data_IF_788543233017
#
_entry.id   IF_788543233017
#
_cell.length_a   1.000
_cell.length_b   1.000
_cell.length_c   1.000
_cell.angle_alpha   90.00
_cell.angle_beta   90.00
_cell.angle_gamma   90.00
#
_symmetry.space_group_name_H-M   'P 1'
#
loop_
_entity.id
_entity.type
_entity.pdbx_description
1 polymer ?
#
# COMPACT_ATOMS: atom_id res chain seq x y z
N UNK A 1 8.97 -8.01 -34.94
CA UNK A 1 8.37 -6.33 -34.25
C UNK A 1 7.59 -6.27 -33.97
N UNK A 2 6.77 -7.02 -33.17
CA UNK A 2 5.47 -6.98 -32.36
C UNK A 2 5.56 -5.37 -31.39
N UNK A 3 4.60 -4.69 -31.95
CA UNK A 3 3.73 -3.56 -31.49
C UNK A 3 2.75 -4.28 -30.56
N UNK A 4 3.53 -4.15 -29.31
CA UNK A 4 2.92 -3.97 -27.64
C UNK A 4 1.41 -2.79 -27.97
N UNK A 5 0.23 -3.18 -28.02
CA UNK A 5 -0.95 -2.00 -27.80
C UNK A 5 -1.06 -1.96 -26.66
N UNK A 6 -0.46 -0.60 -25.83
CA UNK A 6 -0.72 0.46 -24.87
C UNK A 6 -2.46 0.52 -24.53
N UNK A 7 -2.84 0.19 -23.47
CA UNK A 7 -4.36 0.33 -23.48
C UNK A 7 -4.67 1.68 -22.57
N UNK A 8 -4.74 2.49 -23.33
CA UNK A 8 -5.20 3.91 -22.57
C UNK A 8 -6.86 3.76 -22.18
N UNK A 9 -7.35 4.21 -21.08
CA UNK A 9 -8.35 3.80 -21.14
C UNK A 9 -9.15 5.27 -20.31
N UNK A 10 -9.84 6.18 -21.07
CA UNK A 10 -10.35 7.46 -21.01
C UNK A 10 -12.12 7.11 -20.09
N UNK A 11 -12.08 7.94 -18.92
CA UNK A 11 -13.49 8.00 -18.49
C UNK A 11 -13.77 8.97 -18.68
N UNK A 12 -14.55 8.85 -19.88
CA UNK A 12 -15.28 10.19 -20.17
C UNK A 12 -16.58 10.14 -19.54
N UNK A 13 -16.73 11.17 -18.45
CA UNK A 13 -18.20 11.14 -17.75
C UNK A 13 -19.14 12.50 -18.68
N UNK A 14 -20.27 11.48 -18.81
CA UNK A 14 -21.12 12.21 -19.81
C UNK A 14 -22.25 12.87 -18.32
N UNK A 15 -22.30 14.37 -18.47
CA UNK A 15 -23.41 15.26 -17.57
C UNK A 15 -24.50 15.37 -18.49
N UNK A 16 -25.55 15.06 -17.54
CA UNK A 16 -27.08 14.97 -17.85
C UNK A 16 -27.45 15.85 -17.71
N UNK A 17 -28.36 17.22 -18.50
CA UNK A 17 -28.76 18.20 -18.36
C UNK A 17 -29.91 18.01 -18.31
N UNK A 18 -30.99 18.21 -17.36
CA UNK A 18 -31.87 18.14 -17.36
C UNK A 18 -32.86 19.55 -17.24
N UNK A 19 -32.85 20.56 -18.53
CA UNK A 19 -34.50 21.48 -18.29
C UNK A 19 -35.35 21.27 -18.18
N UNK A 20 -35.45 22.85 -17.51
CA UNK A 20 -36.77 23.28 -16.78
C UNK A 20 -37.24 24.55 -17.26
N UNK A 21 -38.03 24.90 -18.28
CA UNK A 21 -38.30 26.12 -18.79
C UNK A 21 -39.74 26.74 -18.07
N UNK A 22 -40.04 27.76 -17.86
CA UNK A 22 -40.92 28.38 -16.96
C UNK A 22 -40.71 30.00 -17.41
N UNK A 23 -41.72 30.36 -18.27
CA UNK A 23 -41.83 31.54 -18.70
C UNK A 23 -42.80 32.78 -17.36
N UNK A 24 -42.44 33.44 -17.47
CA UNK A 24 -43.90 34.99 -18.07
C UNK A 24 -43.73 35.97 -17.08
N UNK A 25 -43.51 37.34 -17.62
CA UNK A 25 -44.48 38.31 -16.65
C UNK A 25 -43.92 39.34 -16.33
N UNK A 26 -43.88 40.25 -17.13
CA UNK A 26 -43.77 41.61 -17.92
C UNK A 26 -44.04 42.84 -16.45
N UNK A 27 -43.39 43.61 -16.42
CA UNK A 27 -43.74 45.72 -16.29
C UNK A 27 -43.08 46.55 -16.01
N UNK A 28 -42.72 47.68 -17.11
CA UNK A 28 -41.94 48.67 -16.32
C UNK A 28 -42.83 49.72 -15.72
N UNK A 29 -41.92 50.55 -15.10
CA UNK A 29 -41.80 51.96 -14.93
C UNK A 29 -40.27 52.16 -14.40
N UNK A 30 -40.57 53.67 -15.08
CA UNK A 30 -39.35 54.52 -14.75
C UNK A 30 -39.67 55.01 -13.76
N UNK A 31 -37.73 55.76 -13.68
CA UNK A 31 -37.84 56.83 -12.57
C UNK A 31 -36.02 57.21 -12.32
N UNK A 32 -35.86 58.23 -12.96
CA UNK A 32 -34.46 58.99 -12.75
C UNK A 32 -33.77 59.20 -11.64
N UNK A 33 -32.45 59.30 -11.31
CA UNK A 33 -31.08 59.87 -11.02
C UNK A 33 -30.95 59.49 -9.99
N UNK A 34 -29.44 58.97 -9.22
CA UNK A 34 -28.55 59.69 -8.70
C UNK A 34 -27.70 59.24 -7.86
N UNK A 35 -26.03 59.48 -8.29
CA UNK A 35 -24.82 59.21 -7.87
C UNK A 35 -24.45 59.02 -6.32
N UNK A 36 -24.08 57.97 -6.35
CA UNK A 36 -23.19 58.07 -4.97
C UNK A 36 -22.02 56.96 -5.54
N UNK A 37 -20.93 56.91 -5.18
CA UNK A 37 -19.53 55.76 -5.05
C UNK A 37 -19.92 55.07 -4.14
N UNK A 38 -19.78 53.74 -4.05
CA UNK A 38 -19.28 52.80 -2.96
C UNK A 38 -18.54 51.68 -3.64
N UNK A 39 -17.58 51.28 -3.01
CA UNK A 39 -16.72 50.04 -3.21
C UNK A 39 -17.04 49.20 -3.47
N UNK A 40 -16.83 48.46 -4.68
CA UNK A 40 -16.91 47.10 -5.22
C UNK A 40 -16.27 46.51 -4.87
N UNK A 41 -16.67 45.64 -3.65
CA UNK A 41 -16.09 44.20 -2.91
C UNK A 41 -16.66 43.35 -4.42
N UNK A 42 -15.33 43.23 -4.90
CA UNK A 42 -15.05 41.31 -5.39
C UNK A 42 -15.34 40.71 -4.58
N UNK A 43 -16.49 39.95 -4.90
CA UNK A 43 -16.88 38.60 -4.58
C UNK A 43 -16.35 37.60 -5.49
N UNK A 44 -14.71 37.56 -5.33
CA UNK A 44 -13.87 36.37 -6.30
C UNK A 44 -14.58 35.39 -6.27
N UNK A 45 -15.53 35.09 -6.97
CA UNK A 45 -15.91 33.44 -7.24
C UNK A 45 -14.57 33.11 -8.17
N UNK A 46 -13.42 32.54 -6.90
CA UNK A 46 -12.29 31.68 -7.02
C UNK A 46 -12.75 30.20 -7.25
N UNK A 47 -13.46 29.86 -8.03
CA UNK A 47 -12.88 28.33 -8.64
C UNK A 47 -12.01 28.49 -8.99
N UNK A 48 -11.03 28.06 -8.02
CA UNK A 48 -9.45 28.40 -8.23
C UNK A 48 -9.76 26.33 -9.54
N UNK A 49 -9.40 26.69 -10.55
CA UNK A 49 -9.46 25.53 -11.63
C UNK A 49 -8.26 24.50 -10.84
N UNK A 50 -8.36 23.38 -10.79
CA UNK A 50 -7.46 22.26 -10.22
C UNK A 50 -6.80 22.15 -10.96
N UNK A 51 -5.36 22.86 -11.18
CA UNK A 51 -4.72 22.53 -12.19
C UNK A 51 -4.11 20.77 -11.88
N UNK A 52 -4.22 20.39 -10.65
CA UNK A 52 -2.99 18.74 -10.71
C UNK A 52 -3.67 17.66 -11.28
N UNK A 53 -3.01 17.39 -12.05
CA UNK A 53 -3.10 16.09 -12.85
C UNK A 53 -2.56 15.02 -12.48
N UNK A 54 -3.02 13.91 -11.43
CA UNK A 54 -1.90 13.04 -10.87
C UNK A 54 -1.67 11.98 -12.02
N UNK A 55 -0.75 11.19 -12.21
CA UNK A 55 -0.31 9.96 -13.04
C UNK A 55 0.31 9.05 -12.04
N UNK A 56 -0.17 7.90 -12.63
CA UNK A 56 0.56 6.47 -11.70
C UNK A 56 1.09 5.22 -12.70
N UNK A 57 2.15 4.98 -12.50
CA UNK A 57 3.23 4.19 -12.47
C UNK A 57 2.78 2.39 -11.56
N UNK A 58 2.68 2.24 -12.81
CA UNK A 58 1.73 0.36 -11.63
C UNK A 58 2.73 -0.63 -12.06
N UNK A 59 3.43 -1.37 -11.26
CA UNK A 59 4.03 -2.91 -11.48
C UNK A 59 3.23 -3.87 -12.51
N UNK A 60 1.64 -4.11 -11.81
CA UNK A 60 0.67 -4.95 -11.89
C UNK A 60 -0.33 -4.40 -12.99
N UNK A 61 -1.34 -5.33 -12.77
CA UNK A 61 -2.75 -4.77 -13.21
C UNK A 61 -3.81 -4.29 -12.29
N UNK A 62 -4.21 -3.26 -12.47
CA UNK A 62 -5.53 -2.55 -11.52
C UNK A 62 -6.70 -4.05 -10.76
N UNK A 63 -6.54 -4.78 -11.72
CA UNK A 63 -7.00 -6.32 -11.05
C UNK A 63 -6.29 -7.20 -10.80
N UNK A 64 -5.03 -7.06 -10.29
CA UNK A 64 -4.46 -8.19 -9.73
C UNK A 64 -4.68 -8.56 -8.55
N UNK A 65 -5.60 -8.76 -8.03
CA UNK A 65 -6.28 -8.76 -6.73
C UNK A 65 -5.23 -8.50 -5.62
N UNK A 66 -4.39 -8.08 -5.66
CA UNK A 66 -3.89 -7.55 -4.62
C UNK A 66 -3.02 -6.19 -4.56
N UNK A 67 -1.78 -6.02 -4.94
CA UNK A 67 -0.95 -4.88 -4.34
C UNK A 67 -1.26 -3.87 -5.44
N UNK A 68 -1.09 -3.68 -6.84
CA UNK A 68 -2.43 -2.43 -7.50
C UNK A 68 -3.27 -1.98 -7.54
N UNK A 69 -4.15 -3.13 -7.24
CA UNK A 69 -5.65 -3.20 -7.14
C UNK A 69 -5.85 -2.03 -5.66
N UNK A 70 -4.63 -2.54 -4.45
CA UNK A 70 -4.98 -1.47 -3.48
C UNK A 70 -4.78 -0.11 -3.71
N UNK A 71 -3.61 0.01 -4.90
CA UNK A 71 -2.92 1.29 -4.70
C UNK A 71 -3.89 2.71 -6.27
N UNK A 72 -4.55 1.63 -6.99
CA UNK A 72 -5.97 2.14 -8.21
C UNK A 72 -6.91 2.32 -6.90
N UNK A 73 -7.55 1.67 -6.08
CA UNK A 73 -8.44 2.16 -5.07
C UNK A 73 -8.02 3.94 -4.61
N UNK A 74 -6.46 3.61 -4.12
CA UNK A 74 -6.15 4.84 -3.60
C UNK A 74 -6.30 6.18 -5.14
N UNK A 75 -5.61 5.56 -6.16
CA UNK A 75 -6.50 6.46 -7.47
C UNK A 75 -7.49 7.11 -7.08
N UNK A 76 -8.85 6.01 -7.34
CA UNK A 76 -9.83 6.59 -7.47
C UNK A 76 -10.33 6.97 -6.62
N UNK A 77 -10.08 7.49 -5.07
CA UNK A 77 -10.35 8.33 -4.33
C UNK A 77 -9.58 9.84 -4.22
N UNK A 78 -8.61 9.89 -5.44
CA UNK A 78 -8.17 11.19 -5.40
C UNK A 78 -9.12 11.79 -7.04
N UNK A 79 -9.52 10.44 -7.97
CA UNK A 79 -10.62 11.09 -8.87
C UNK A 79 -11.91 11.73 -8.04
N UNK A 80 -12.40 10.99 -7.18
CA UNK A 80 -13.41 11.07 -6.89
C UNK A 80 -13.18 12.63 -5.08
N UNK A 81 -12.01 13.16 -5.71
CA UNK A 81 -11.63 14.72 -5.06
C UNK A 81 -11.54 15.40 -6.22
N UNK A 82 -12.33 14.86 -7.68
CA UNK A 82 -12.40 15.86 -8.65
C UNK A 82 -11.06 15.67 -9.38
N UNK A 83 -9.91 15.22 -9.19
CA UNK A 83 -8.76 15.64 -9.36
C UNK A 83 -8.33 14.46 -10.81
N UNK A 84 -8.47 15.03 -11.91
CA UNK A 84 -8.23 13.87 -13.30
C UNK A 84 -6.83 13.41 -13.19
N UNK A 85 -7.82 12.19 -13.09
CA UNK A 85 -6.22 10.38 -12.95
C UNK A 85 -5.52 9.87 -14.58
N UNK A 86 -4.64 9.50 -14.60
CA UNK A 86 -4.02 8.71 -15.58
C UNK A 86 -3.23 7.71 -14.78
N UNK A 87 -2.95 6.42 -15.60
CA UNK A 87 -2.14 5.56 -15.37
C UNK A 87 -1.47 4.80 -16.59
N UNK A 88 -0.53 4.00 -16.02
CA UNK A 88 0.04 3.03 -17.06
C UNK A 88 0.76 1.93 -16.23
N UNK A 89 -0.25 0.72 -16.25
CA UNK A 89 -0.03 -0.44 -15.89
C UNK A 89 1.43 -2.23 -16.71
N UNK A 90 1.09 -2.73 -15.95
CA UNK A 90 1.83 -3.54 -16.67
C UNK A 90 3.44 -3.39 -16.97
N UNK A 91 4.26 -2.35 -15.88
CA UNK A 91 5.01 -1.94 -16.19
C UNK A 91 6.79 -2.86 -15.65
N UNK A 92 7.50 -3.13 -16.51
CA UNK A 92 8.32 -3.87 -16.02
C UNK A 92 9.42 -2.84 -15.23
N UNK A 93 10.09 -3.53 -14.04
CA UNK A 93 10.81 -2.53 -13.29
C UNK A 93 12.35 -2.80 -14.25
N UNK A 94 12.49 -1.71 -14.95
CA UNK A 94 13.30 -1.80 -15.53
C UNK A 94 13.56 0.46 -15.99
N UNK A 95 14.57 1.12 -15.99
CA UNK A 95 15.26 2.21 -15.65
C UNK A 95 14.12 2.72 -16.98
N UNK A 96 14.43 2.07 -18.14
CA UNK A 96 13.94 2.47 -19.50
C UNK A 96 12.40 2.13 -19.39
N UNK A 97 11.74 1.13 -18.98
CA UNK A 97 10.47 0.56 -19.22
C UNK A 97 9.96 2.23 -18.12
N UNK A 98 10.24 2.12 -16.98
CA UNK A 98 10.00 3.46 -16.12
C UNK A 98 10.02 4.65 -17.01
N UNK A 99 10.72 5.17 -17.25
CA UNK A 99 10.77 6.55 -17.75
C UNK A 99 9.62 6.58 -18.85
N UNK A 100 9.69 5.64 -19.71
CA UNK A 100 8.68 5.64 -20.89
C UNK A 100 7.16 5.55 -20.73
N UNK A 101 7.09 4.84 -19.16
CA UNK A 101 5.68 5.04 -18.80
C UNK A 101 5.69 6.50 -17.93
N UNK A 102 6.62 7.00 -17.18
CA UNK A 102 6.43 8.45 -16.47
C UNK A 102 6.55 9.48 -17.63
N UNK A 103 7.35 9.28 -18.79
CA UNK A 103 6.84 10.07 -19.68
C UNK A 103 5.76 10.14 -21.00
N UNK A 104 5.13 9.23 -20.79
CA UNK A 104 3.51 9.04 -21.45
C UNK A 104 2.77 9.68 -20.72
N UNK A 105 3.00 9.73 -19.14
CA UNK A 105 1.68 10.51 -18.41
C UNK A 105 2.19 12.07 -18.20
N UNK A 106 3.12 12.36 -18.44
CA UNK A 106 3.90 13.73 -18.62
C UNK A 106 2.79 14.36 -19.88
N UNK A 107 3.14 13.52 -21.28
CA UNK A 107 2.64 13.63 -22.49
C UNK A 107 1.03 13.94 -22.22
N UNK A 108 0.41 13.51 -20.80
CA UNK A 108 -0.63 13.43 -20.87
C UNK A 108 -1.08 14.69 -20.03
N UNK A 109 -0.25 15.38 -19.63
CA UNK A 109 -0.37 16.30 -18.92
C UNK A 109 -0.24 16.42 -17.30
N UNK A 110 -0.08 15.62 -16.38
CA UNK A 110 0.12 14.73 -15.19
C UNK A 110 1.12 15.82 -15.21
N UNK A 111 1.04 16.44 -13.67
CA UNK A 111 2.45 17.36 -12.96
C UNK A 111 2.42 16.88 -11.09
N UNK A 112 1.89 15.95 -11.11
CA UNK A 112 1.77 14.96 -9.88
C UNK A 112 2.21 13.57 -10.37
N UNK A 113 3.60 12.42 -10.37
CA UNK A 113 3.33 11.28 -10.50
C UNK A 113 3.68 10.20 -9.65
N UNK A 114 3.05 9.68 -9.39
CA UNK A 114 3.26 8.50 -8.62
C UNK A 114 4.08 7.19 -8.91
N UNK A 115 5.17 6.23 -8.64
CA UNK A 115 5.65 5.05 -9.01
C UNK A 115 5.81 4.35 -7.65
N UNK A 116 4.94 3.08 -8.13
CA UNK A 116 4.34 2.11 -6.93
C UNK A 116 5.33 1.14 -6.29
N UNK A 117 6.28 0.77 -7.33
CA UNK A 117 7.09 -0.48 -6.96
C UNK A 117 8.50 -0.42 -6.53
N UNK A 118 9.57 -0.70 -5.92
CA UNK A 118 10.87 -0.36 -5.08
C UNK A 118 12.22 -0.09 -7.02
N UNK A 119 11.83 -1.12 -7.66
CA UNK A 119 12.50 -1.24 -8.73
C UNK A 119 12.15 0.05 -9.91
N UNK A 120 11.34 0.97 -9.24
CA UNK A 120 11.32 1.86 -10.46
C UNK A 120 11.69 3.05 -9.43
N UNK A 121 12.36 2.80 -8.63
CA UNK A 121 13.32 4.10 -8.22
C UNK A 121 14.01 4.90 -8.91
N UNK A 122 15.35 4.09 -9.48
CA UNK A 122 16.40 4.93 -10.48
C UNK A 122 15.36 5.37 -11.47
N UNK A 123 14.74 5.00 -12.17
CA UNK A 123 14.03 5.64 -13.03
C UNK A 123 13.55 6.91 -12.29
N UNK A 124 12.71 6.75 -11.99
CA UNK A 124 11.73 8.11 -11.17
C UNK A 124 12.61 9.13 -10.51
N UNK A 125 13.64 8.87 -9.79
CA UNK A 125 14.68 9.72 -9.65
C UNK A 125 15.47 10.78 -10.94
N UNK A 126 15.82 9.37 -12.08
CA UNK A 126 16.38 10.73 -13.44
C UNK A 126 15.00 11.24 -13.94
N UNK A 127 13.82 10.66 -13.94
CA UNK A 127 12.86 11.70 -14.73
C UNK A 127 12.93 12.93 -13.82
N UNK A 128 12.69 12.90 -12.34
CA UNK A 128 12.55 13.83 -11.42
C UNK A 128 13.34 15.28 -11.40
N UNK A 129 15.40 14.55 -11.72
CA UNK A 129 15.93 15.47 -12.20
C UNK A 129 15.81 16.13 -13.68
N UNK A 130 15.28 15.39 -14.63
CA UNK A 130 14.79 16.14 -15.92
C UNK A 130 13.53 16.65 -15.98
N UNK A 131 12.95 16.82 -15.23
CA UNK A 131 11.78 17.32 -14.92
C UNK A 131 11.43 18.01 -13.83
N UNK A 132 12.02 19.33 -13.14
CA UNK A 132 12.14 19.88 -11.84
C UNK A 132 10.90 20.79 -11.61
N UNK A 133 10.09 20.95 -12.80
CA UNK A 133 8.75 21.65 -12.68
C UNK A 133 7.55 20.41 -12.25
N UNK A 134 7.84 18.93 -12.23
CA UNK A 134 6.73 18.54 -11.75
C UNK A 134 6.89 17.65 -10.88
N UNK A 135 5.92 17.38 -9.94
CA UNK A 135 6.09 16.17 -8.61
C UNK A 135 6.20 14.64 -8.61
N UNK A 136 6.61 14.17 -8.16
CA UNK A 136 7.04 12.94 -7.73
C UNK A 136 7.24 12.36 -6.77
N UNK A 137 6.23 11.11 -6.84
CA UNK A 137 6.63 10.46 -5.52
C UNK A 137 6.95 8.54 -5.23
N UNK A 138 7.47 8.19 -4.98
CA UNK A 138 8.15 6.80 -5.17
C UNK A 138 8.11 5.96 -3.96
N UNK A 139 7.32 4.88 -4.13
CA UNK A 139 6.64 4.02 -3.14
C UNK A 139 7.77 2.86 -2.76
N UNK A 140 7.94 2.77 -1.23
CA UNK A 140 9.41 1.71 -0.88
C UNK A 140 11.07 2.49 -1.18
N UNK A 141 11.47 3.36 -2.03
CA UNK A 141 12.09 3.69 -1.93
C UNK A 141 12.88 4.65 -1.05
N UNK A 142 14.24 5.09 -1.44
CA UNK A 142 15.13 5.86 -0.14
C UNK A 142 16.03 7.03 -0.97
N UNK A 143 15.93 7.10 -2.31
CA UNK A 143 15.98 8.09 -3.29
C UNK A 143 15.52 8.86 -3.10
N UNK A 144 15.57 10.46 -3.05
CA UNK A 144 14.57 11.50 -2.92
C UNK A 144 15.39 13.34 -3.74
N UNK A 145 14.27 13.82 -4.51
CA UNK A 145 14.86 15.29 -4.89
C UNK A 145 14.17 15.88 -3.92
N UNK A 146 14.38 17.89 -4.26
CA UNK A 146 13.42 18.47 -3.87
C UNK A 146 11.93 18.26 -4.53
N UNK A 147 11.32 17.56 -5.76
CA UNK A 147 10.40 17.44 -6.28
C UNK A 147 9.95 15.84 -6.20
N UNK A 148 10.75 14.77 -5.78
CA UNK A 148 10.73 13.83 -5.63
C UNK A 148 10.70 13.06 -3.71
N UNK A 149 9.37 13.16 -3.71
CA UNK A 149 9.51 12.34 -2.41
C UNK A 149 9.38 10.72 -2.41
N UNK A 150 9.56 10.36 -1.53
CA UNK A 150 9.23 8.91 -0.99
C UNK A 150 8.18 8.26 -0.30
N UNK A 151 7.56 7.51 -0.26
CA UNK A 151 6.63 6.84 0.37
C UNK A 151 6.29 5.41 0.73
N UNK A 152 5.55 5.48 1.94
CA UNK A 152 5.50 3.66 2.17
C UNK A 152 4.67 3.88 3.33
N UNK A 153 3.61 1.97 3.61
CA UNK A 153 3.35 2.20 5.22
C UNK A 153 4.13 1.07 6.22
N UNK A 154 4.21 1.42 7.27
CA UNK A 154 4.74 1.06 8.70
C UNK A 154 3.93 -0.64 8.71
N UNK A 155 3.41 -1.03 7.49
CA UNK A 155 2.53 -2.56 7.33
C UNK A 155 2.91 -3.41 8.29
N UNK A 156 4.20 -3.74 8.49
CA UNK A 156 5.05 -4.52 9.87
C UNK A 156 4.01 -4.41 11.36
N UNK A 157 3.55 -3.10 11.16
CA UNK A 157 2.66 -3.22 12.29
C UNK A 157 1.55 -4.16 12.37
N UNK A 158 0.66 -4.13 10.98
CA UNK A 158 -0.80 -5.15 10.19
C UNK A 158 0.19 -6.56 10.36
N UNK A 159 1.35 -6.59 10.14
CA UNK A 159 2.08 -8.35 10.36
C UNK A 159 2.04 -8.52 11.44
N UNK A 160 2.20 -7.87 12.30
CA UNK A 160 2.62 -8.10 13.93
C UNK A 160 1.37 -8.93 14.10
N UNK A 161 0.33 -7.60 14.12
CA UNK A 161 -1.77 -8.05 14.36
C UNK A 161 -1.96 -9.19 13.68
N UNK A 162 -1.63 -9.72 12.29
CA UNK A 162 -1.81 -11.10 11.45
C UNK A 162 -0.94 -12.13 12.20
N UNK A 163 0.12 -11.92 12.77
CA UNK A 163 0.78 -13.11 13.53
C UNK A 163 0.12 -13.71 14.64
N UNK A 164 -0.57 -12.51 15.58
CA UNK A 164 -1.07 -13.00 16.30
C UNK A 164 -2.34 -13.64 16.28
N UNK A 165 -2.76 -13.41 15.08
CA UNK A 165 -4.16 -14.11 14.87
C UNK A 165 -3.98 -15.61 13.86
N UNK A 166 -2.83 -16.12 12.99
CA UNK A 166 -1.78 -16.84 13.21
C UNK A 166 -1.50 -18.03 14.17
N UNK A 167 -0.95 -16.99 15.71
CA UNK A 167 -0.54 -17.79 16.28
C UNK A 167 -1.65 -18.86 17.11
N UNK A 168 -2.79 -18.06 17.46
CA UNK A 168 -3.72 -18.03 17.90
C UNK A 168 -4.51 -19.48 17.38
N UNK A 169 -4.22 -19.61 15.86
CA UNK A 169 -5.17 -20.63 15.01
C UNK A 169 -4.15 -21.63 15.14
N UNK A 170 -3.35 -21.56 14.68
CA UNK A 170 -2.20 -22.97 14.38
C UNK A 170 -2.21 -24.02 15.16
N UNK A 171 -2.64 -24.99 14.97
CA UNK A 171 -2.65 -26.40 16.18
C UNK A 171 -1.20 -27.25 15.66
N UNK A 172 -0.25 -26.95 14.67
CA UNK A 172 0.87 -27.39 14.92
C UNK A 172 2.38 -26.91 14.78
N UNK A 173 1.62 -25.52 15.55
CA UNK A 173 3.06 -24.46 15.10
C UNK A 173 3.89 -24.16 14.33
N UNK A 174 3.54 -24.40 13.63
CA UNK A 174 4.32 -24.65 12.03
C UNK A 174 3.41 -23.77 11.02
N UNK A 175 4.10 -22.53 10.88
CA UNK A 175 3.40 -21.69 9.85
C UNK A 175 4.24 -21.33 8.76
N UNK A 176 3.78 -21.16 7.52
CA UNK A 176 4.62 -21.01 5.84
C UNK A 176 4.40 -19.66 5.57
N UNK A 177 5.35 -18.98 5.29
CA UNK A 177 5.23 -17.52 4.60
C UNK A 177 6.41 -17.71 3.63
N UNK A 178 5.04 -16.99 2.12
CA UNK A 178 5.45 -16.87 0.57
C UNK A 178 6.26 -15.86 0.62
N UNK A 179 7.27 -15.24 0.23
CA UNK A 179 8.11 -13.98 0.56
C UNK A 179 8.92 -13.91 -1.16
N UNK A 180 8.54 -12.57 -1.50
CA UNK A 180 9.12 -12.27 -2.64
C UNK A 180 10.53 -12.01 -2.90
N UNK A 181 10.56 -11.04 -2.44
CA UNK A 181 12.70 -10.78 -2.13
C UNK A 181 13.00 -11.03 -1.13
N UNK A 182 14.24 -10.91 -1.23
CA UNK A 182 15.46 -10.74 0.08
C UNK A 182 15.47 -9.31 0.76
N UNK A 183 14.41 -8.91 0.59
CA UNK A 183 14.86 -7.28 1.02
C UNK A 183 14.61 -6.60 2.34
N UNK A 184 15.24 -5.53 3.09
CA UNK A 184 14.58 -5.41 4.14
C UNK A 184 12.99 -5.00 4.82
N UNK A 185 12.30 -4.49 3.59
CA UNK A 185 10.78 -4.21 3.18
C UNK A 185 10.43 -5.81 3.48
N UNK A 186 10.54 -6.89 3.08
CA UNK A 186 9.78 -8.38 3.42
C UNK A 186 10.53 -8.61 4.45
N UNK A 187 11.72 -8.52 4.58
CA UNK A 187 12.63 -8.97 5.98
C UNK A 187 11.52 -8.76 7.35
N UNK A 188 11.66 -7.19 7.79
CA UNK A 188 11.05 -6.76 8.46
C UNK A 188 9.47 -7.40 8.59
N UNK A 189 8.92 -7.53 7.44
CA UNK A 189 7.28 -7.96 7.66
C UNK A 189 7.46 -9.44 8.27
N UNK A 190 8.30 -10.13 7.44
CA UNK A 190 8.57 -11.76 7.94
C UNK A 190 8.28 -11.76 9.94
N UNK A 191 9.72 -10.58 10.19
CA UNK A 191 9.87 -10.60 11.23
C UNK A 191 9.11 -10.32 12.74
N UNK A 192 8.11 -9.19 12.25
CA UNK A 192 6.99 -8.87 12.65
C UNK A 192 6.09 -9.64 12.88
N UNK A 193 5.68 -10.58 12.02
CA UNK A 193 4.61 -11.37 11.61
C UNK A 193 4.78 -12.39 13.11
N UNK A 194 6.51 -12.70 12.80
CA UNK A 194 6.39 -13.54 13.80
C UNK A 194 6.55 -13.48 15.27
N UNK A 195 7.23 -12.61 15.16
CA UNK A 195 7.03 -11.73 16.57
C UNK A 195 5.31 -11.44 16.87
N UNK A 196 4.61 -11.42 16.35
CA UNK A 196 3.45 -11.41 16.49
C UNK A 196 2.64 -12.71 16.54
N UNK A 197 2.84 -14.00 15.83
CA UNK A 197 2.99 -15.12 16.16
C UNK A 197 3.21 -15.69 17.85
N UNK A 198 4.71 -15.48 18.46
CA UNK A 198 5.20 -15.71 19.65
C UNK A 198 4.92 -14.55 20.51
N UNK A 199 4.22 -14.53 20.70
CA UNK A 199 4.04 -12.92 21.42
C UNK A 199 2.39 -14.02 22.44
N UNK A 200 1.64 -14.55 21.25
CA UNK A 200 0.52 -15.90 22.17
C UNK A 200 1.06 -17.08 21.67
N UNK A 201 1.59 -17.78 20.73
CA UNK A 201 2.74 -18.97 20.80
C UNK A 201 4.00 -19.07 21.14
N UNK A 202 4.95 -19.07 21.82
CA UNK A 202 6.03 -18.71 22.02
C UNK A 202 6.84 -20.34 21.13
N UNK A 203 6.12 -21.34 21.09
CA UNK A 203 6.79 -22.07 20.44
C UNK A 203 6.77 -22.45 19.24
N UNK A 204 5.52 -21.67 18.51
CA UNK A 204 5.39 -21.48 16.78
C UNK A 204 6.48 -21.16 16.10
N UNK A 205 7.01 -21.81 14.92
CA UNK A 205 7.60 -21.26 13.94
C UNK A 205 7.38 -20.94 12.77
N UNK A 206 8.05 -19.89 12.23
CA UNK A 206 7.46 -19.28 11.06
C UNK A 206 8.62 -19.97 9.70
N UNK A 207 8.12 -20.38 8.60
CA UNK A 207 9.25 -21.14 7.66
C UNK A 207 9.03 -20.46 6.64
N UNK A 208 10.11 -19.69 5.70
CA UNK A 208 10.37 -18.90 4.52
C UNK A 208 10.55 -19.67 3.62
N UNK A 209 10.17 -19.50 2.24
CA UNK A 209 10.03 -19.33 1.15
C UNK A 209 10.05 -18.24 0.21
N UNK A 210 11.43 -17.53 -0.74
CA UNK A 210 11.09 -16.98 -1.55
C UNK A 210 10.95 -17.21 -2.65
N UNK A 211 10.51 -16.55 -3.53
CA UNK A 211 10.13 -16.80 -5.43
C UNK A 211 10.95 -15.79 -5.97
N UNK A 212 11.27 -14.81 -5.65
CA UNK A 212 12.02 -14.06 -6.02
C UNK A 212 11.45 -12.71 -7.14
N UNK A 213 10.06 -13.00 -7.41
CA UNK A 213 9.34 -12.45 -8.02
C UNK A 213 8.14 -11.83 -7.22
N UNK A 214 7.87 -10.20 -7.41
CA UNK A 214 7.00 -9.50 -6.86
C UNK A 214 5.07 -10.51 -7.29
N UNK A 215 5.06 -10.73 -8.99
CA UNK A 215 3.85 -11.13 -9.09
C UNK A 215 4.11 -12.42 -10.28
N UNK A 216 3.72 -13.63 -9.47
CA UNK A 216 3.63 -14.62 -10.60
C UNK A 216 2.80 -15.78 -9.89
N UNK A 217 1.23 -16.06 -10.13
CA UNK A 217 0.84 -16.97 -9.43
C UNK A 217 0.69 -18.41 -9.66
N UNK A 218 1.97 -18.51 -10.74
CA UNK A 218 2.44 -20.09 -10.97
C UNK A 218 3.61 -20.59 -9.85
N UNK A 219 4.66 -19.49 -9.64
CA UNK A 219 5.70 -19.79 -8.38
C UNK A 219 4.74 -19.37 -7.48
N UNK A 220 4.67 -18.38 -6.70
CA UNK A 220 3.69 -18.13 -5.70
C UNK A 220 2.75 -19.65 -4.88
N UNK A 221 1.96 -20.13 -5.96
CA UNK A 221 1.74 -21.56 -5.53
C UNK A 221 2.02 -22.48 -5.69
N UNK A 222 3.27 -22.30 -6.14
CA UNK A 222 4.35 -23.53 -6.02
C UNK A 222 5.05 -23.29 -4.67
N UNK A 223 5.39 -22.43 -4.27
CA UNK A 223 5.99 -22.42 -3.14
C UNK A 223 5.14 -22.23 -1.89
N UNK A 224 3.60 -22.00 -1.93
CA UNK A 224 2.69 -22.29 -0.69
C UNK A 224 2.70 -23.42 -0.67
N UNK A 225 2.36 -24.76 -1.97
CA UNK A 225 2.26 -25.91 -1.87
C UNK A 225 3.56 -26.91 -1.40
N UNK A 226 4.66 -26.32 -1.57
CA UNK A 226 6.01 -26.53 -1.11
C UNK A 226 6.01 -26.64 0.51
N UNK A 227 5.52 -25.12 1.37
CA UNK A 227 5.38 -25.05 2.66
C UNK A 227 4.23 -26.23 2.93
N UNK A 228 2.73 -26.18 2.62
CA UNK A 228 1.98 -27.28 2.90
C UNK A 228 1.97 -29.02 2.85
N UNK A 229 2.87 -29.41 2.01
CA UNK A 229 3.38 -30.23 2.20
C UNK A 229 4.65 -30.65 2.74
N UNK A 230 5.38 -29.68 3.72
CA UNK A 230 6.12 -29.69 4.68
C UNK A 230 5.32 -29.59 6.25
N UNK A 231 3.83 -29.70 6.00
CA UNK A 231 3.03 -29.85 6.87
C UNK A 231 2.68 -28.73 7.70
N UNK A 232 2.72 -27.65 7.21
CA UNK A 232 2.32 -26.15 8.02
C UNK A 232 0.83 -26.10 7.55
N UNK A 233 -0.12 -25.74 8.51
CA UNK A 233 -1.09 -25.74 8.55
C UNK A 233 -2.02 -24.27 8.37
N UNK A 234 -0.75 -22.94 8.30
CA UNK A 234 -1.10 -21.76 7.80
C UNK A 234 -0.49 -20.82 6.92
N UNK A 235 -0.89 -20.79 5.66
CA UNK A 235 -0.15 -19.72 4.98
C UNK A 235 -0.37 -18.49 5.19
N UNK A 236 1.28 -17.73 5.11
CA UNK A 236 1.39 -16.07 5.15
C UNK A 236 1.58 -15.53 3.73
N UNK A 237 1.70 -15.17 3.57
CA UNK A 237 2.44 -14.33 2.46
C UNK A 237 2.48 -12.67 1.65
N UNK A 238 3.60 -12.43 1.81
CA UNK A 238 4.00 -11.18 1.00
C UNK A 238 4.35 -11.51 -0.33
N UNK A 239 3.62 -11.48 -1.08
CA UNK A 239 2.84 -11.87 -2.57
C UNK A 239 2.02 -10.43 -3.25
N UNK A 240 2.10 -10.37 -4.49
CA UNK A 240 1.01 -9.65 -4.79
C UNK A 240 -0.61 -10.17 -5.56
N UNK A 241 -0.63 -11.64 -5.45
CA UNK A 241 -1.68 -12.47 -5.92
C UNK A 241 -2.26 -13.32 -4.94
N UNK A 242 -3.50 -13.91 -4.64
CA UNK A 242 -3.86 -14.63 -3.97
C UNK A 242 -3.45 -16.18 -4.26
N UNK A 243 -2.55 -16.36 -5.33
CA UNK A 243 -2.20 -17.75 -4.87
C UNK A 243 -2.13 -18.38 -4.30
N UNK A 244 -0.92 -17.93 -3.24
CA UNK A 244 -0.70 -18.67 -1.81
C UNK A 244 -2.42 -18.82 -0.90
N UNK A 245 -3.05 -18.37 -0.99
CA UNK A 245 -4.58 -18.35 -0.49
C UNK A 245 -4.93 -19.43 -1.21
N UNK A 246 -4.95 -19.47 -2.21
CA UNK A 246 -6.30 -20.09 -3.33
C UNK A 246 -5.21 -21.51 -2.65
N UNK A 247 -4.54 -21.73 -2.65
CA UNK A 247 -3.28 -22.96 -2.46
C UNK A 247 -3.92 -23.67 -1.00
N UNK A 248 -3.66 -22.86 -0.10
CA UNK A 248 -3.84 -23.06 1.43
C UNK A 248 -5.46 -23.58 1.79
N UNK A 249 -6.72 -22.97 1.11
CA UNK A 249 -7.89 -23.64 0.83
C UNK A 249 -7.80 -25.11 -0.18
N UNK A 250 -7.19 -25.25 -1.07
CA UNK A 250 -7.51 -26.52 -1.80
C UNK A 250 -6.73 -27.79 -0.65
N UNK A 251 -5.42 -27.06 -0.06
CA UNK A 251 -5.32 -28.23 0.79
C UNK A 251 -5.72 -28.32 2.82
N UNK A 252 -6.59 -27.84 2.87
CA UNK A 252 -7.50 -27.47 4.05
C UNK A 252 -6.55 -27.00 5.00
N UNK A 253 -6.05 -26.41 4.62
CA UNK A 253 -5.05 -25.25 5.97
C UNK A 253 -5.89 -24.13 5.78
N UNK A 254 -5.51 -22.53 6.63
CA UNK A 254 -6.16 -21.44 6.40
C UNK A 254 -5.00 -20.23 5.76
N UNK A 255 -5.17 -19.61 5.47
CA UNK A 255 -4.45 -18.18 5.20
C UNK A 255 -4.52 -17.37 5.49
N UNK A 256 -3.42 -16.16 5.70
CA UNK A 256 -3.05 -14.40 6.06
C UNK A 256 -2.90 -13.95 4.51
N UNK A 257 -4.20 -13.20 4.38
CA UNK A 257 -3.72 -12.19 2.98
C UNK A 257 -2.99 -11.33 3.29
N UNK A 258 -2.45 -10.32 2.28
CA UNK A 258 -1.68 -9.11 2.08
C UNK A 258 -2.33 -8.02 1.32
N UNK A 259 -2.26 -6.76 1.13
CA UNK A 259 -2.78 -5.61 0.55
C UNK A 259 -3.39 -5.24 0.40
N UNK A 260 -4.61 -6.08 0.18
CA UNK A 260 -5.68 -5.74 0.22
C UNK A 260 -6.74 -6.83 0.77
N UNK A 261 -8.39 -6.53 1.38
CA UNK A 261 -9.11 -7.64 1.67
C UNK A 261 -8.92 -8.35 0.25
N UNK A 262 -9.24 -9.86 0.20
CA UNK A 262 -9.43 -10.95 -0.64
C UNK A 262 -10.02 -11.90 -0.04
N UNK A 263 -10.95 -12.07 0.54
CA UNK A 263 -12.02 -13.03 1.31
C UNK A 263 -12.38 -14.18 0.45
N UNK A 264 -12.59 -13.55 -0.74
CA UNK A 264 -13.31 -13.95 -1.65
C UNK A 264 -12.39 -14.92 -2.36
N UNK A 265 -11.07 -15.02 -2.23
CA UNK A 265 -10.35 -15.99 -3.14
C UNK A 265 -10.26 -17.27 -2.54
N UNK A 266 -10.35 -17.26 -1.46
CA UNK A 266 -10.23 -18.32 -0.32
C UNK A 266 -11.37 -18.80 0.75
N UNK A 267 -12.16 -18.29 0.83
CA UNK A 267 -13.76 -18.02 1.81
C UNK A 267 -13.68 -18.61 2.83
N UNK A 268 -12.96 -20.30 2.68
CA UNK A 268 -12.99 -21.16 4.01
C UNK A 268 -11.80 -21.28 4.22
N UNK A 269 -10.90 -20.64 3.89
CA UNK A 269 -9.31 -20.75 4.38
C UNK A 269 -9.07 -19.40 5.35
N UNK A 270 -10.15 -18.08 4.59
CA UNK A 270 -9.02 -16.73 4.43
C UNK A 270 -9.29 -16.60 6.50
N UNK A 271 -8.56 -16.01 7.36
CA UNK A 271 -8.47 -15.10 8.33
C UNK A 271 -8.81 -13.98 8.42
N UNK A 272 -7.76 -13.62 7.71
CA UNK A 272 -7.55 -11.69 8.03
C UNK A 272 -6.29 -11.36 7.02
N UNK A 273 -6.00 -10.22 6.62
CA UNK A 273 -4.95 -9.86 5.92
C UNK A 273 -4.06 -8.27 6.38
N UNK A 274 -3.06 -8.09 6.35
CA UNK A 274 -2.50 -6.97 6.15
C UNK A 274 -2.24 -6.09 5.35
N UNK A 275 -3.29 -4.84 5.43
CA UNK A 275 -3.28 -4.13 4.08
C UNK A 275 -3.07 -3.09 4.27
N UNK A 276 -3.27 -2.20 3.07
CA UNK A 276 -2.73 -0.99 3.41
C UNK A 276 -4.00 0.20 2.60
N UNK A 277 -4.04 0.98 3.08
CA UNK A 277 -4.87 2.29 2.93
C UNK A 277 -4.27 3.25 2.01
N UNK A 278 -4.13 3.00 0.61
CA UNK A 278 -2.65 4.35 0.23
C UNK A 278 -3.61 5.52 -0.48
N UNK A 279 -5.18 5.15 -0.32
CA UNK A 279 -5.88 6.72 -0.01
C UNK A 279 -5.34 7.63 0.93
N UNK A 280 -4.98 7.14 1.99
CA UNK A 280 -4.76 8.01 3.23
C UNK A 280 -3.87 9.03 2.46
N UNK A 281 -2.57 8.03 1.79
CA UNK A 281 -1.31 8.55 1.56
C UNK A 281 -1.72 10.11 0.01
N UNK A 282 -2.45 9.30 -0.79
CA UNK A 282 -2.72 9.88 -2.06
C UNK A 282 -3.65 11.08 -1.88
N UNK A 283 -4.56 10.97 -1.49
CA UNK A 283 -5.60 12.25 -1.16
C UNK A 283 -4.61 13.65 -0.27
N UNK A 284 -4.07 12.94 0.90
CA UNK A 284 -3.32 13.95 1.50
C UNK A 284 -2.07 14.81 0.95
N UNK A 285 -1.54 13.81 -0.42
CA UNK A 285 -0.42 14.71 -1.04
C UNK A 285 -0.93 15.47 -2.43
N UNK A 286 -2.09 14.98 -2.82
CA UNK A 286 -2.51 15.81 -3.90
C UNK A 286 -3.28 16.89 -3.13
N UNK A 287 -4.05 17.01 -2.29
CA UNK A 287 -4.27 18.25 -1.21
C UNK A 287 -3.35 19.26 -1.26
N UNK A 288 -2.19 18.80 -0.91
CA UNK A 288 -1.16 19.70 -0.40
C UNK A 288 -0.46 19.92 -2.27
N UNK A 289 -0.47 19.31 -3.02
CA UNK A 289 -0.03 19.73 -4.21
C UNK A 289 -1.34 20.96 -5.13
N UNK A 290 -2.34 20.99 -4.66
CA UNK A 290 -3.52 21.78 -5.01
C UNK A 290 -3.53 22.52 -3.79
N UNK A 291 -3.34 22.89 -2.45
CA UNK A 291 -2.98 24.03 -1.61
C UNK A 291 -1.56 24.41 -2.07
N UNK A 292 -0.32 23.83 -2.72
CA UNK A 292 0.70 24.76 -3.18
C UNK A 292 1.72 24.68 -1.99
N UNK A 293 1.49 24.05 -1.24
CA UNK A 293 2.11 23.33 -0.07
C UNK A 293 2.74 21.99 -0.09
N UNK A 294 2.85 21.35 -1.12
CA UNK A 294 3.29 20.39 -1.35
C UNK A 294 4.97 20.63 -1.26
N UNK A 295 5.26 19.47 -0.36
CA UNK A 295 7.31 19.54 -0.43
C UNK A 295 7.98 18.08 -0.30
N UNK A 296 8.96 17.98 -0.97
CA UNK A 296 9.51 16.18 -1.05
C UNK A 296 9.48 16.09 0.77
N UNK A 297 9.12 15.08 1.11
CA UNK A 297 9.14 14.25 2.45
C UNK A 297 9.46 12.73 2.30
N UNK A 298 9.95 11.85 3.32
CA UNK A 298 10.15 10.43 3.48
C UNK A 298 9.05 10.72 4.40
N UNK A 299 7.83 10.00 4.06
CA UNK A 299 6.38 9.54 4.39
C UNK A 299 6.62 7.96 4.71
N UNK A 300 6.27 7.39 6.22
CA UNK A 300 6.30 6.10 6.30
C UNK A 300 5.67 6.19 7.96
N UNK A 301 4.65 5.72 7.43
CA UNK A 301 3.26 5.81 8.71
C UNK A 301 2.80 4.48 8.42
N UNK A 302 1.89 4.30 9.98
CA UNK A 302 0.94 3.18 10.00
C UNK A 302 0.27 2.77 11.04
N UNK A 303 -0.93 2.36 11.25
CA UNK A 303 -1.47 1.99 12.08
C UNK A 303 -2.51 3.37 12.86
N UNK A 304 -1.53 4.44 13.56
CA UNK A 304 -1.72 5.44 13.89
C UNK A 304 -2.35 6.46 12.95
N UNK A 305 -1.87 6.72 11.58
CA UNK A 305 -2.24 7.36 10.60
C UNK A 305 -3.60 6.77 10.03
N UNK A 306 -3.46 5.22 9.79
CA UNK A 306 -4.55 4.91 9.16
C UNK A 306 -3.83 4.26 7.58
N UNK A 307 -2.58 4.34 7.81
CA UNK A 307 -2.08 4.21 6.49
C UNK A 307 -1.58 2.67 5.91
N UNK A 308 -1.80 1.68 7.26
CA UNK A 308 -2.29 0.44 7.25
C UNK A 308 -3.19 -0.19 8.43
N UNK A 309 -3.68 -1.66 7.96
CA UNK A 309 -4.91 -2.24 9.28
C UNK A 309 -5.18 -3.47 8.69
N UNK A 310 -5.54 -3.87 9.80
CA UNK A 310 -5.58 -5.34 9.72
C UNK A 310 -7.22 -5.55 9.28
N UNK A 311 -6.90 -6.60 8.14
CA UNK A 311 -8.47 -6.46 7.52
C UNK A 311 -9.24 -7.42 8.79
N UNK A 312 -10.97 -6.96 8.47
CA UNK A 312 -11.65 -7.93 9.80
C UNK A 312 -11.37 -9.53 9.87
N UNK A 313 -10.97 -9.57 11.01
CA UNK A 313 -11.44 -11.50 11.07
C UNK A 313 -12.22 -12.45 11.21
N UNK A 314 -12.44 -13.00 10.49
CA UNK A 314 -13.10 -13.68 9.49
C UNK A 314 -13.72 -15.35 11.05
N UNK A 315 -15.44 -15.42 11.19
CA UNK A 315 -15.62 -16.73 11.95
C UNK A 315 -14.63 -17.75 11.73
N UNK A 316 -13.66 -18.14 10.98
CA UNK A 316 -13.01 -18.94 11.31
C UNK A 316 -11.22 -18.81 12.41
N UNK A 317 -11.03 -17.68 12.67
CA UNK A 317 -10.27 -17.36 13.64
C UNK A 317 -10.69 -18.08 15.08
N UNK A 318 -9.49 -18.19 15.99
CA UNK A 318 -10.23 -18.78 17.42
C UNK A 318 -10.23 -18.26 18.17
N UNK A 319 -10.91 -18.28 18.70
CA UNK A 319 -11.96 -17.75 20.10
C UNK A 319 -11.07 -16.92 20.93
N UNK A 320 -11.04 -15.55 21.03
CA UNK A 320 -10.71 -14.82 22.28
C UNK A 320 -9.40 -14.04 20.94
N UNK A 321 -9.24 -14.29 19.85
CA UNK A 321 -8.54 -13.59 18.90
C UNK A 321 -8.48 -11.78 18.74
N UNK A 322 -9.67 -12.10 18.37
CA UNK A 322 -10.10 -10.03 18.41
C UNK A 322 -9.97 -9.01 19.54
N UNK A 323 -9.68 -9.83 20.89
CA UNK A 323 -9.35 -9.11 21.74
C UNK A 323 -8.11 -9.11 21.93
N UNK A 324 -7.27 -10.17 21.76
CA UNK A 324 -5.74 -10.02 21.85
C UNK A 324 -5.75 -8.98 20.45
N UNK A 325 -5.70 -8.75 19.65
CA UNK A 325 -6.04 -7.93 18.22
C UNK A 325 -6.20 -5.98 18.69
N UNK A 326 -7.17 -6.40 19.17
CA UNK A 326 -7.65 -5.26 19.92
C UNK A 326 -6.52 -3.94 20.76
N UNK A 327 -6.23 -5.27 21.77
CA UNK A 327 -5.26 -4.73 22.71
C UNK A 327 -3.83 -4.34 22.25
N UNK A 328 -3.50 -5.41 21.37
CA UNK A 328 -2.23 -5.13 20.95
C UNK A 328 -2.10 -3.94 19.72
N UNK A 329 -3.38 -3.94 19.07
CA UNK A 329 -3.73 -2.58 17.85
C UNK A 329 -4.36 -0.68 18.25
N UNK A 330 -4.07 -1.04 19.84
CA UNK A 330 -4.36 0.07 20.67
C UNK A 330 -2.78 0.35 21.74
N UNK A 331 -2.04 -0.67 21.53
CA UNK A 331 -0.82 -0.48 22.16
C UNK A 331 -0.16 -0.21 21.23
N UNK A 332 -0.15 -0.71 20.31
CA UNK A 332 0.70 -0.17 18.86
C UNK A 332 0.40 1.18 18.57
N UNK A 333 -0.87 1.87 18.78
CA UNK A 333 -1.35 2.87 18.07
C UNK A 333 -0.97 4.55 19.40
N UNK A 334 -0.87 3.89 20.41
CA UNK A 334 -0.77 4.22 21.77
C UNK A 334 0.86 4.25 21.75
N UNK A 335 1.87 3.98 20.98
CA UNK A 335 3.46 3.85 21.12
C UNK A 335 3.99 2.96 21.99
N UNK A 336 2.89 2.46 22.73
CA UNK A 336 3.50 1.62 24.25
C UNK A 336 3.80 0.51 23.69
N UNK A 337 3.30 -0.30 23.04
CA UNK A 337 3.98 -1.41 22.06
C UNK A 337 4.83 -1.26 20.59
N UNK A 338 6.06 -1.67 20.73
CA UNK A 338 6.75 -1.11 19.43
C UNK A 338 6.75 -3.02 18.76
N UNK A 339 6.46 -3.38 18.49
CA UNK A 339 7.08 -5.03 17.76
C UNK A 339 8.23 -5.25 17.88
N UNK A 340 9.06 -4.21 17.75
CA UNK A 340 10.77 -4.36 17.28
C UNK A 340 11.44 -3.99 18.45
N UNK A 341 11.04 -4.35 19.95
CA UNK A 341 11.22 -4.01 20.98
C UNK A 341 12.70 -5.20 21.77
N UNK A 342 13.49 -4.96 22.56
CA UNK A 342 14.26 -5.98 22.99
C UNK A 342 13.96 -6.49 24.23
N UNK A 343 14.44 -7.73 24.48
CA UNK A 343 15.19 -8.14 23.56
C UNK A 343 14.86 -9.13 22.26
N UNK A 344 16.06 -8.87 21.26
CA UNK A 344 15.41 -9.70 20.08
C UNK A 344 16.72 -10.40 19.69
N UNK A 345 16.75 -11.64 18.98
CA UNK A 345 17.54 -12.60 18.90
C UNK A 345 17.36 -12.98 17.72
N UNK A 346 18.19 -12.97 16.69
CA UNK A 346 18.65 -13.77 15.46
C UNK A 346 18.34 -15.29 15.15
N UNK A 347 18.13 -15.56 14.48
CA UNK A 347 18.24 -17.27 13.70
C UNK A 347 18.95 -17.95 14.34
N UNK A 348 20.47 -17.57 14.85
CA UNK A 348 21.59 -18.17 15.54
C UNK A 348 21.45 -17.78 16.83
N UNK A 349 21.00 -17.50 17.62
CA UNK A 349 20.25 -16.65 18.89
C UNK A 349 21.67 -15.59 19.12
N UNK A 350 22.26 -15.03 18.52
CA UNK A 350 22.57 -13.87 18.54
C UNK A 350 21.55 -12.14 19.10
N UNK A 351 21.65 -11.77 20.50
CA UNK A 351 21.25 -10.37 20.72
C UNK A 351 21.24 -9.59 19.74
N UNK A 352 20.44 -9.30 18.94
CA UNK A 352 20.56 -8.01 18.07
C UNK A 352 19.73 -6.39 18.32
N UNK A 353 19.26 -6.74 19.80
CA UNK A 353 18.35 -5.71 20.57
C UNK A 353 18.06 -6.10 22.11
N UNK A 354 19.01 -4.92 22.34
CA UNK A 354 18.95 -4.93 24.05
C UNK A 354 17.65 -5.12 24.47
N UNK A 355 17.95 -5.75 26.13
CA UNK A 355 16.07 -5.72 26.71
C UNK A 355 15.45 -4.14 26.96
N UNK A 356 14.43 -3.88 26.64
CA UNK A 356 13.66 -2.64 26.54
C UNK A 356 14.08 -1.94 25.69
N UNK A 357 15.01 -2.28 24.78
CA UNK A 357 15.38 -1.06 23.78
C UNK A 357 14.32 -1.43 22.72
N UNK A 358 13.66 -0.02 21.84
CA UNK A 358 12.86 0.01 20.64
C UNK A 358 14.13 0.11 19.55
N UNK A 359 13.56 -0.36 18.38
CA UNK A 359 14.73 -0.04 16.80
C UNK A 359 14.23 1.18 16.73
N UNK A 360 15.45 1.85 16.43
CA UNK A 360 14.61 3.29 15.26
C UNK A 360 13.88 2.90 14.27
N UNK A 361 13.37 3.83 13.80
CA UNK A 361 12.90 3.58 12.38
C UNK A 361 14.06 3.51 11.42
N UNK A 362 15.19 3.51 11.53
CA UNK A 362 16.32 3.53 10.40
C UNK A 362 16.85 2.08 10.52
N UNK A 363 16.94 1.78 11.33
CA UNK A 363 17.48 0.43 11.83
C UNK A 363 16.42 -0.69 11.51
N UNK A 364 15.16 -0.71 11.54
CA UNK A 364 14.15 -1.44 11.26
C UNK A 364 13.70 -0.92 9.50
N UNK A 365 13.91 0.16 9.24
CA UNK A 365 14.19 0.00 7.10
C UNK A 365 15.48 -0.19 6.99
N UNK A 366 16.42 -0.45 7.47
CA UNK A 366 17.28 -1.39 6.92
C UNK A 366 17.92 -2.95 7.31
N UNK A 367 16.55 -3.70 7.96
CA UNK A 367 16.44 -4.72 8.46
C UNK A 367 16.80 -5.75 7.43
N UNK A 368 18.24 -6.48 8.07
CA UNK A 368 18.79 -7.73 6.57
C UNK A 368 18.76 -8.79 7.49
N UNK A 369 18.23 -9.34 8.68
CA UNK A 369 18.71 -10.58 9.35
C UNK A 369 17.19 -10.77 9.98
N UNK A 370 17.27 -12.00 10.25
CA UNK A 370 15.50 -12.28 10.81
C UNK A 370 15.44 -13.19 11.88
N UNK A 371 14.32 -12.89 12.73
CA UNK A 371 14.46 -12.79 14.44
C UNK A 371 14.46 -14.64 14.36
N UNK A 372 14.82 -14.90 15.66
CA UNK A 372 14.96 -16.27 15.94
C UNK A 372 12.78 -17.15 16.24
N UNK A 373 13.15 -18.14 15.58
CA UNK A 373 11.67 -18.85 15.06
C UNK A 373 11.23 -18.48 13.88
N UNK A 374 12.12 -17.54 12.51
CA UNK A 374 12.07 -17.71 11.69
C UNK A 374 12.84 -18.79 11.34
N UNK A 375 12.51 -19.68 10.10
CA UNK A 375 13.45 -20.60 9.07
C UNK A 375 13.56 -20.93 7.98
N UNK A 376 14.48 -20.75 7.12
CA UNK A 376 14.80 -20.36 5.70
C UNK A 376 16.02 -19.20 5.77
N UNK A 377 16.53 -19.20 4.24
CA UNK A 377 17.84 -18.18 4.31
C UNK A 377 17.38 -17.15 3.03
N UNK A 378 17.99 -16.03 3.92
CA UNK A 378 17.73 -15.10 2.88
C UNK A 378 18.21 -15.02 1.89
N UNK A 379 17.47 -14.46 0.40
CA UNK A 379 18.31 -14.44 -0.72
C UNK A 379 19.71 -13.42 -1.02
N UNK A 380 20.47 -13.97 -1.46
CA UNK A 380 22.05 -13.56 -2.03
C UNK A 380 21.46 -11.93 -2.56
#
# INVERSE_FOLDING_TARGET
MKKKLIAILLAATCALTAGLTGCSGNTATSGTDESKTSDAQSTGDSTAKNDVVAGFVYIGKINDGGYTQAHDAGRLAVEAMGVKTYYVEDVPETVADTKEAIQTLIDEGCNLIYSNSFGFMEGTDQMAKEHPDIKFAHCSGYMREDNMSTYFGKVYQARYLAGIVAGMKTQKNYIGYVAAKGIPEVIRGINAFTLGVQSVNPDAKVEVVFTDTWYDPTVEKQAALELLNKGVDIIAQHQDTTAPQVAAEEKGAYCIGYNFPTSDAAPKAYLTAACFDWKTFYTDDVQKAIDGTWTSRAYWEGLAANMTYLDKLTDLCAEGTQEKVDAAQKAIIDGTLEPFTGPLYDQDGNKKVEDGVKMTDDEIWNMNWFVKGVTGTIPA
#
